data_IF_057399166195
#
_entry.id   IF_057399166195
#
_cell.length_a   1.000
_cell.length_b   1.000
_cell.length_c   1.000
_cell.angle_alpha   90.00
_cell.angle_beta   90.00
_cell.angle_gamma   90.00
#
_symmetry.space_group_name_H-M   'P 1'
#
loop_
_entity.id
_entity.type
_entity.pdbx_description
1 polymer ?
#
# COMPACT_ATOMS: atom_id res chain seq x y z
N UNK A 1 -26.81 -20.82 -3.29
CA UNK A 1 -25.21 -19.81 -3.77
C UNK A 1 -25.54 -18.63 -3.64
N UNK A 2 -25.02 -17.97 -2.58
CA UNK A 2 -25.23 -16.39 -1.94
C UNK A 2 -24.53 -15.70 -3.23
N UNK A 3 -25.48 -14.37 -3.38
CA UNK A 3 -24.70 -13.76 -4.53
C UNK A 3 -24.10 -12.33 -3.94
N UNK A 4 -23.24 -11.60 -4.34
CA UNK A 4 -22.41 -10.90 -3.73
C UNK A 4 -23.01 -9.51 -5.16
N UNK A 5 -23.45 -8.23 -4.07
CA UNK A 5 -24.07 -6.99 -4.84
C UNK A 5 -23.23 -6.06 -4.15
N UNK A 6 -22.94 -5.21 -5.13
CA UNK A 6 -21.91 -3.99 -4.71
C UNK A 6 -22.83 -2.84 -5.10
N UNK A 7 -22.60 -1.45 -4.02
CA UNK A 7 -23.01 -0.46 -4.58
C UNK A 7 -22.52 0.46 -3.99
N UNK A 8 -22.57 1.71 -4.00
CA UNK A 8 -22.00 2.83 -3.63
C UNK A 8 -22.75 4.14 -3.69
N UNK A 9 -22.45 5.23 -2.26
CA UNK A 9 -22.95 6.09 -1.97
C UNK A 9 -22.29 7.33 -2.11
N UNK A 10 -23.01 8.46 -2.54
CA UNK A 10 -22.26 9.47 -3.00
C UNK A 10 -22.80 10.30 -1.43
N UNK A 11 -21.65 10.98 -0.94
CA UNK A 11 -21.83 11.22 0.59
C UNK A 11 -21.92 13.29 0.85
N UNK A 12 -21.87 13.70 1.54
CA UNK A 12 -21.40 14.94 1.96
C UNK A 12 -20.40 14.59 2.78
N UNK A 13 -18.89 15.29 2.27
CA UNK A 13 -17.97 15.26 3.30
C UNK A 13 -16.63 14.46 3.17
N UNK A 14 -15.80 14.87 3.58
CA UNK A 14 -14.88 13.86 4.09
C UNK A 14 -14.99 12.33 4.54
N UNK A 15 -15.34 11.25 3.93
CA UNK A 15 -15.75 10.21 4.72
C UNK A 15 -13.76 9.67 4.59
N UNK A 16 -13.75 8.92 5.89
CA UNK A 16 -12.59 7.57 5.75
C UNK A 16 -13.02 6.72 5.13
N UNK A 17 -12.21 5.91 4.32
CA UNK A 17 -11.40 5.15 3.59
C UNK A 17 -12.85 4.21 2.81
N UNK A 18 -12.50 4.29 1.69
CA UNK A 18 -13.27 3.35 0.47
C UNK A 18 -13.47 2.01 0.99
N UNK A 19 -14.32 1.58 1.86
CA UNK A 19 -14.55 0.22 2.28
C UNK A 19 -15.67 -0.47 1.65
N UNK A 20 -15.59 -1.50 1.32
CA UNK A 20 -17.14 -2.52 0.51
C UNK A 20 -17.72 -2.13 2.36
N UNK A 21 -18.76 -1.97 2.59
CA UNK A 21 -19.58 -2.06 3.64
C UNK A 21 -20.29 -3.37 3.44
N UNK A 22 -20.31 -3.97 4.68
CA UNK A 22 -21.46 -4.97 4.72
C UNK A 22 -21.47 -4.93 6.29
N UNK A 23 -23.46 -4.52 6.10
CA UNK A 23 -23.61 -4.35 7.81
C UNK A 23 -23.39 -6.04 8.61
N UNK A 24 -23.34 -6.73 7.86
CA UNK A 24 -23.20 -8.38 8.75
C UNK A 24 -21.46 -8.17 9.22
N UNK A 25 -20.98 -8.00 8.12
CA UNK A 25 -19.45 -7.66 8.52
C UNK A 25 -19.34 -7.30 9.69
N UNK A 26 -19.46 -6.30 9.82
CA UNK A 26 -19.49 -5.06 11.14
C UNK A 26 -20.11 -5.34 12.35
N UNK A 27 -21.32 -5.70 12.31
CA UNK A 27 -22.05 -6.44 13.50
C UNK A 27 -20.90 -7.42 13.75
N UNK A 28 -20.46 -8.81 13.27
CA UNK A 28 -19.91 -9.59 13.52
C UNK A 28 -18.50 -9.35 13.81
N UNK A 29 -17.96 -8.19 13.38
CA UNK A 29 -16.81 -7.69 14.23
C UNK A 29 -16.92 -7.08 15.45
N UNK A 30 -18.02 -6.03 15.54
CA UNK A 30 -17.81 -5.49 16.85
C UNK A 30 -18.44 -6.24 18.11
N UNK A 31 -19.20 -7.53 17.50
CA UNK A 31 -19.12 -8.67 18.64
C UNK A 31 -17.91 -9.25 18.80
N UNK A 32 -17.15 -9.70 18.12
CA UNK A 32 -15.84 -9.49 18.56
C UNK A 32 -15.24 -9.29 19.20
N UNK A 33 -14.84 -8.01 18.94
CA UNK A 33 -14.00 -6.86 19.68
C UNK A 33 -14.45 -6.78 20.99
N UNK A 34 -16.07 -6.78 20.99
CA UNK A 34 -16.44 -6.01 22.00
C UNK A 34 -16.97 -7.24 23.25
N UNK A 35 -16.93 -8.44 23.12
CA UNK A 35 -17.16 -9.31 23.58
C UNK A 35 -19.01 -9.47 24.31
N UNK A 36 -19.46 -8.79 23.48
CA UNK A 36 -21.02 -8.35 24.07
C UNK A 36 -21.77 -7.92 22.78
N UNK A 37 -22.74 -8.26 22.62
CA UNK A 37 -23.93 -7.46 21.52
C UNK A 37 -24.28 -6.21 22.25
N UNK A 38 -24.89 -5.86 23.36
CA UNK A 38 -24.62 -4.62 23.94
C UNK A 38 -24.15 -3.43 23.73
N UNK A 39 -22.46 -3.93 23.90
CA UNK A 39 -21.24 -2.77 23.85
C UNK A 39 -21.09 -2.83 22.05
N UNK A 40 -21.19 -4.06 21.49
CA UNK A 40 -21.17 -4.12 20.06
C UNK A 40 -22.38 -2.95 19.49
N UNK A 41 -23.44 -2.61 20.04
CA UNK A 41 -24.08 -1.99 19.89
C UNK A 41 -23.95 -0.54 19.64
N UNK A 42 -23.44 -0.08 21.08
CA UNK A 42 -23.31 1.11 21.26
C UNK A 42 -21.77 1.53 20.09
N UNK A 43 -21.32 0.62 20.09
CA UNK A 43 -19.64 0.67 19.06
C UNK A 43 -20.28 1.42 17.60
N UNK A 44 -21.36 0.58 17.29
CA UNK A 44 -21.89 0.78 16.21
C UNK A 44 -23.17 1.77 15.91
N UNK A 45 -23.37 2.47 17.08
CA UNK A 45 -24.42 3.62 17.32
C UNK A 45 -26.32 2.74 16.59
N UNK A 46 -25.84 1.61 17.23
CA UNK A 46 -27.61 0.86 16.93
C UNK A 46 -27.93 0.36 18.08
N UNK A 47 -29.01 0.10 17.98
CA UNK A 47 -29.84 -0.32 18.58
C UNK A 47 -29.58 -2.38 19.27
N UNK A 48 -29.85 -2.54 20.51
CA UNK A 48 -29.62 -3.85 20.87
C UNK A 48 -30.53 -5.01 20.12
N UNK A 49 -32.09 -4.44 20.45
CA UNK A 49 -32.86 -5.11 19.64
C UNK A 49 -32.53 -5.18 17.97
N UNK A 50 -31.89 -4.09 17.43
CA UNK A 50 -31.88 -4.14 16.03
C UNK A 50 -30.40 -5.33 15.71
N UNK A 51 -29.47 -5.20 16.06
CA UNK A 51 -27.53 -5.89 16.14
C UNK A 51 -28.65 -7.57 16.51
N UNK A 52 -29.64 -7.68 17.28
CA UNK A 52 -29.74 -8.77 17.81
C UNK A 52 -30.82 -9.95 16.79
N UNK A 53 -31.92 -8.59 16.23
CA UNK A 53 -32.79 -9.12 14.64
C UNK A 53 -32.10 -9.35 13.52
N UNK A 54 -31.04 -8.28 13.37
CA UNK A 54 -30.41 -8.73 12.05
C UNK A 54 -29.48 -9.68 12.25
N UNK A 55 -28.23 -10.33 13.34
CA UNK A 55 -28.06 -11.46 13.61
C UNK A 55 -29.03 -12.23 13.13
N UNK A 56 -30.16 -12.81 13.85
CA UNK A 56 -30.89 -14.01 14.10
C UNK A 56 -31.27 -14.10 12.59
N UNK A 57 -31.96 -12.76 11.98
CA UNK A 57 -32.25 -12.81 10.40
C UNK A 57 -30.88 -13.87 9.60
N UNK A 58 -29.91 -13.43 9.51
CA UNK A 58 -28.87 -13.73 8.85
C UNK A 58 -28.41 -15.06 9.73
N UNK A 59 -28.70 -15.51 10.33
CA UNK A 59 -28.38 -17.42 11.21
C UNK A 59 -29.42 -17.81 10.10
N UNK A 60 -30.79 -17.61 10.13
CA UNK A 60 -31.59 -18.01 9.43
C UNK A 60 -31.24 -18.15 8.07
N UNK A 61 -31.38 -17.44 7.84
CA UNK A 61 -30.63 -17.10 5.58
C UNK A 61 -30.23 -18.11 5.45
N UNK A 62 -28.46 -17.87 6.39
CA UNK A 62 -27.41 -18.58 6.31
C UNK A 62 -27.31 -19.87 6.51
N UNK A 63 -28.36 -20.17 7.36
CA UNK A 63 -28.71 -21.89 7.99
C UNK A 63 -27.86 -22.52 9.07
N UNK A 64 -27.15 -21.17 9.59
CA UNK A 64 -25.82 -21.24 10.10
C UNK A 64 -25.95 -20.56 11.57
N UNK A 65 -25.74 -20.88 12.72
CA UNK A 65 -25.42 -20.32 13.83
C UNK A 65 -24.36 -18.65 13.69
N UNK A 66 -23.74 -17.80 13.70
CA UNK A 66 -22.97 -16.73 13.63
C UNK A 66 -22.42 -16.56 15.02
N UNK A 67 -23.23 -16.42 16.32
CA UNK A 67 -22.88 -16.32 17.37
C UNK A 67 -22.93 -17.31 18.40
N UNK A 68 -22.10 -17.27 19.10
CA UNK A 68 -22.15 -18.19 20.86
C UNK A 68 -22.73 -17.21 21.98
N UNK A 69 -24.03 -17.18 22.86
CA UNK A 69 -24.09 -16.26 23.67
C UNK A 69 -24.97 -17.17 24.87
N UNK A 70 -23.89 -17.14 26.34
CA UNK A 70 -24.63 -18.01 26.94
C UNK A 70 -24.96 -16.86 28.26
N UNK A 71 -25.99 -16.64 29.01
CA UNK A 71 -26.57 -16.11 29.89
C UNK A 71 -25.73 -16.09 30.91
N UNK A 72 -24.75 -14.71 31.08
CA UNK A 72 -23.55 -14.61 31.91
C UNK A 72 -22.09 -14.34 31.58
N UNK A 73 -22.08 -14.88 29.98
CA UNK A 73 -21.07 -15.37 29.02
C UNK A 73 -20.98 -14.31 27.98
N UNK A 74 -19.36 -14.04 28.20
CA UNK A 74 -18.57 -13.27 26.76
C UNK A 74 -19.49 -13.86 25.26
N UNK A 75 -19.86 -12.98 24.71
CA UNK A 75 -20.49 -13.37 23.46
C UNK A 75 -18.81 -13.36 22.19
N UNK A 76 -19.40 -14.64 21.85
CA UNK A 76 -18.13 -15.31 21.11
C UNK A 76 -19.12 -15.34 19.18
N UNK A 77 -17.71 -15.59 18.34
CA UNK A 77 -18.39 -15.85 17.41
C UNK A 77 -18.59 -17.33 16.88
N UNK A 78 -18.88 -17.85 16.40
CA UNK A 78 -18.88 -19.63 16.46
C UNK A 78 -17.33 -19.72 14.81
N UNK A 79 -17.12 -20.96 15.29
CA UNK A 79 -16.38 -21.13 13.98
C UNK A 79 -16.75 -20.67 12.68
N UNK A 80 -18.06 -20.77 12.19
CA UNK A 80 -18.44 -20.50 11.07
C UNK A 80 -18.32 -18.84 10.72
N UNK A 81 -18.83 -18.06 12.01
CA UNK A 81 -18.74 -16.51 11.80
C UNK A 81 -17.79 -16.11 11.52
N UNK A 82 -16.52 -16.66 12.38
CA UNK A 82 -14.77 -16.28 12.27
C UNK A 82 -14.55 -16.73 10.74
N UNK A 83 -14.99 -17.58 10.04
CA UNK A 83 -14.37 -18.49 8.68
C UNK A 83 -15.35 -17.22 7.80
N UNK A 84 -16.19 -16.99 8.00
CA UNK A 84 -17.00 -15.59 7.31
C UNK A 84 -16.56 -14.50 7.63
N UNK A 85 -16.31 -13.85 8.53
CA UNK A 85 -15.11 -12.53 8.90
C UNK A 85 -13.62 -12.97 8.20
N UNK A 86 -13.20 -13.84 8.06
CA UNK A 86 -12.14 -13.56 8.22
C UNK A 86 -12.37 -14.44 6.18
N UNK A 87 -12.97 -14.44 5.38
CA UNK A 87 -12.78 -14.38 4.03
C UNK A 87 -13.17 -13.27 3.95
N UNK A 88 -14.03 -12.40 4.20
CA UNK A 88 -14.46 -10.87 3.94
C UNK A 88 -13.06 -10.20 4.37
N UNK A 89 -12.08 -10.39 5.17
CA UNK A 89 -11.36 -9.30 5.59
C UNK A 89 -10.21 -9.62 4.73
N UNK A 90 -9.88 -10.81 3.97
CA UNK A 90 -9.23 -11.54 2.93
C UNK A 90 -9.65 -10.96 1.67
N UNK A 91 -10.68 -10.91 1.46
CA UNK A 91 -11.03 -10.55 0.06
C UNK A 91 -10.89 -8.60 0.10
N UNK A 92 -11.08 -8.33 1.15
CA UNK A 92 -11.52 -6.43 1.46
C UNK A 92 -10.16 -6.16 0.82
N UNK A 93 -8.76 -6.71 2.12
CA UNK A 93 -7.34 -6.97 1.69
C UNK A 93 -6.95 -6.58 0.07
N UNK A 94 -7.45 -8.17 -0.60
CA UNK A 94 -6.62 -8.13 -1.98
C UNK A 94 -7.54 -6.85 -2.74
N UNK A 95 -8.59 -6.37 -2.54
CA UNK A 95 -9.44 -5.83 -3.44
C UNK A 95 -9.12 -4.51 -2.75
N UNK A 96 -8.52 -3.59 -1.95
CA UNK A 96 -8.61 -2.40 -1.81
C UNK A 96 -7.61 -1.53 -2.69
N UNK A 97 -6.47 -1.82 -3.32
CA UNK A 97 -6.13 -1.38 -4.50
C UNK A 97 -7.37 -1.47 -5.91
N UNK A 98 -8.02 -1.89 -6.00
CA UNK A 98 -9.01 -1.79 -7.12
C UNK A 98 -10.27 -0.67 -6.54
N UNK A 99 -10.62 -1.02 -5.28
CA UNK A 99 -11.55 -0.61 -4.79
C UNK A 99 -10.81 1.22 -4.79
N UNK A 100 -10.15 1.01 -4.04
CA UNK A 100 -9.46 2.50 -3.90
C UNK A 100 -9.67 3.47 -5.17
N UNK A 101 -9.26 2.82 -6.43
CA UNK A 101 -9.10 3.54 -8.08
C UNK A 101 -10.20 3.39 -8.34
N UNK A 102 -11.55 2.71 -8.05
CA UNK A 102 -12.67 2.97 -8.68
C UNK A 102 -13.60 4.50 -7.56
N UNK A 103 -12.95 4.51 -6.53
CA UNK A 103 -13.76 5.43 -5.68
C UNK A 103 -13.07 6.46 -6.36
N UNK A 104 -11.60 6.51 -6.54
CA UNK A 104 -10.86 7.59 -7.49
C UNK A 104 -11.77 8.36 -8.61
N UNK A 105 -12.08 7.55 -9.34
CA UNK A 105 -12.61 7.59 -10.71
C UNK A 105 -14.17 7.78 -10.88
N UNK A 106 -14.90 7.80 -9.96
CA UNK A 106 -16.12 7.99 -9.54
C UNK A 106 -16.23 9.37 -9.08
N UNK A 107 -15.17 9.74 -7.84
CA UNK A 107 -15.08 10.46 -7.50
C UNK A 107 -14.18 11.99 -8.32
N UNK A 108 -13.57 11.68 -9.53
CA UNK A 108 -13.43 12.47 -10.49
C UNK A 108 -14.41 12.69 -11.55
N UNK A 109 -15.10 11.86 -11.72
CA UNK A 109 -16.00 11.69 -12.54
C UNK A 109 -17.25 12.86 -12.40
N UNK A 110 -17.48 13.05 -10.72
CA UNK A 110 -18.60 14.29 -10.27
C UNK A 110 -17.50 15.30 -10.20
N UNK A 111 -16.69 15.40 -9.59
CA UNK A 111 -15.56 16.31 -9.25
C UNK A 111 -15.58 17.59 -10.69
N UNK A 112 -15.53 16.63 -11.55
CA UNK A 112 -15.18 17.67 -13.30
C UNK A 112 -17.22 18.08 -13.83
N UNK A 113 -18.10 17.26 -13.00
CA UNK A 113 -19.20 17.85 -13.40
C UNK A 113 -19.60 19.39 -12.41
N UNK A 114 -18.53 19.72 -11.23
CA UNK A 114 -18.98 20.93 -10.33
C UNK A 114 -17.49 21.76 -10.60
N UNK A 115 -16.48 21.53 -11.12
CA UNK A 115 -15.61 22.08 -11.18
C UNK A 115 -14.91 22.13 -12.31
N UNK A 116 -15.32 23.27 -13.68
CA UNK A 116 -14.74 23.32 -14.74
C UNK A 116 -13.04 23.98 -14.81
N UNK A 117 -12.37 24.38 -13.49
CA UNK A 117 -11.06 24.67 -13.63
C UNK A 117 -10.30 23.65 -12.59
N UNK A 118 -11.08 22.15 -12.22
CA UNK A 118 -10.62 20.83 -11.97
C UNK A 118 -9.20 20.29 -12.70
N UNK A 119 -7.69 20.49 -12.31
CA UNK A 119 -6.67 19.62 -12.72
C UNK A 119 -7.02 17.79 -12.49
N UNK A 120 -6.88 17.63 -13.30
CA UNK A 120 -6.58 15.85 -13.43
C UNK A 120 -5.37 15.57 -14.20
N UNK A 121 -4.13 14.84 -13.24
CA UNK A 121 -3.02 14.07 -13.45
C UNK A 121 -3.18 12.84 -13.16
N UNK A 122 -3.24 12.20 -14.65
CA UNK A 122 -3.06 10.37 -14.75
C UNK A 122 -1.33 10.13 -13.83
N UNK A 123 -1.87 9.21 -12.74
CA UNK A 123 -0.42 9.01 -12.41
C UNK A 123 -0.60 6.84 -12.37
N UNK A 124 0.43 6.45 -12.78
CA UNK A 124 0.67 4.45 -12.49
C UNK A 124 1.39 4.58 -11.78
N UNK A 125 1.02 3.77 -10.40
CA UNK A 125 1.90 3.81 -9.44
C UNK A 125 1.80 2.35 -8.64
N UNK A 126 2.59 2.01 -7.85
CA UNK A 126 2.09 0.70 -6.97
C UNK A 126 1.35 1.43 -5.80
N UNK A 127 0.43 0.50 -5.01
CA UNK A 127 -0.45 1.02 -3.57
C UNK A 127 0.45 1.23 -2.39
N UNK A 128 0.08 2.09 -2.00
CA UNK A 128 1.40 3.07 -1.02
C UNK A 128 0.27 4.04 -0.03
N UNK A 129 0.27 4.16 1.42
CA UNK A 129 -0.65 4.97 2.20
C UNK A 129 -0.26 6.67 1.99
N UNK A 130 0.95 6.55 1.71
CA UNK A 130 1.84 8.22 1.49
C UNK A 130 0.69 9.01 -0.39
N UNK A 131 0.27 8.10 -1.03
CA UNK A 131 0.00 7.93 -2.33
C UNK A 131 -1.57 8.68 -1.93
N UNK A 132 -2.43 7.57 -1.30
CA UNK A 132 -3.75 7.87 -0.78
C UNK A 132 -4.00 8.89 -0.22
N UNK A 133 -2.81 9.49 0.55
CA UNK A 133 -3.07 10.68 1.36
C UNK A 133 -3.05 11.54 0.86
N UNK A 134 -1.75 11.69 -0.35
CA UNK A 134 -1.48 13.05 -1.13
C UNK A 134 -3.00 13.01 -1.98
N UNK A 135 -3.75 12.01 -2.60
CA UNK A 135 -4.31 12.32 -3.44
C UNK A 135 -5.59 12.99 -2.47
N UNK A 136 -6.47 12.53 -1.35
CA UNK A 136 -7.36 12.92 -0.27
C UNK A 136 -7.00 14.28 -0.40
N UNK A 137 -6.28 14.55 -0.12
CA UNK A 137 -5.34 16.27 0.30
C UNK A 137 -5.40 17.15 -1.28
N UNK A 138 -4.95 16.45 -2.68
CA UNK A 138 -4.82 17.35 -3.57
C UNK A 138 -6.21 17.17 -3.98
N UNK A 139 -6.95 16.70 -3.73
CA UNK A 139 -8.32 16.92 -4.33
C UNK A 139 -8.84 18.00 -3.50
N UNK A 140 -8.91 18.27 -2.43
CA UNK A 140 -9.19 19.59 -1.61
C UNK A 140 -8.84 20.76 -2.09
N UNK A 141 -7.92 20.61 -2.99
CA UNK A 141 -7.18 22.14 -3.58
C UNK A 141 -7.54 21.92 -5.01
N UNK A 142 -8.49 21.31 -5.71
CA UNK A 142 -8.55 21.43 -7.31
C UNK A 142 -7.61 20.87 -8.01
N UNK A 143 -6.91 19.30 -7.27
CA UNK A 143 -6.05 18.80 -7.86
C UNK A 143 -6.35 17.60 -7.94
N UNK A 144 -7.01 16.81 -9.04
CA UNK A 144 -7.36 15.33 -8.90
C UNK A 144 -6.25 14.37 -9.98
N UNK A 145 -5.81 13.26 -8.61
CA UNK A 145 -5.07 12.38 -8.81
C UNK A 145 -5.92 11.32 -9.56
N UNK A 146 -5.32 11.35 -10.86
CA UNK A 146 -6.61 9.76 -11.60
C UNK A 146 -5.30 8.46 -11.53
N UNK A 147 -5.24 7.53 -10.37
CA UNK A 147 -4.30 6.65 -10.16
C UNK A 147 -4.95 5.74 -10.29
N UNK A 148 -3.87 4.50 -11.10
CA UNK A 148 -4.08 3.24 -11.09
C UNK A 148 -2.68 2.47 -10.43
N UNK A 149 -3.19 1.68 -9.85
CA UNK A 149 -2.57 1.21 -8.72
C UNK A 149 -1.81 -0.19 -9.79
N UNK A 150 -0.65 -0.05 -9.86
CA UNK A 150 0.08 -1.59 -10.59
C UNK A 150 1.58 -1.05 -10.09
N UNK A 151 2.23 -2.69 -10.95
CA UNK A 151 3.83 -2.26 -10.58
C UNK A 151 4.43 -1.50 -10.73
N UNK A 152 5.55 -1.47 -10.40
CA UNK A 152 6.82 -0.02 -10.83
C UNK A 152 6.73 -0.20 -12.08
N UNK A 153 7.79 -1.55 -12.18
CA UNK A 153 7.84 -1.80 -14.04
C UNK A 153 6.86 -1.43 -14.73
N UNK A 154 5.44 -1.46 -14.42
CA UNK A 154 4.15 -1.69 -15.92
C UNK A 154 4.10 0.12 -15.35
N UNK A 155 4.33 0.69 -14.66
CA UNK A 155 3.73 2.06 -14.49
C UNK A 155 4.80 2.52 -14.95
N UNK A 156 5.88 2.01 -15.30
CA UNK A 156 7.01 3.43 -16.43
C UNK A 156 6.86 2.60 -17.09
N UNK A 157 6.66 1.47 -18.05
CA UNK A 157 6.26 1.29 -19.12
C UNK A 157 5.21 1.86 -19.46
N UNK A 158 4.07 1.91 -18.97
CA UNK A 158 3.02 2.75 -19.13
C UNK A 158 3.33 4.62 -19.65
N UNK A 159 3.65 4.70 -18.93
CA UNK A 159 4.47 6.00 -18.93
C UNK A 159 5.64 6.28 -20.03
N UNK A 160 6.20 5.35 -20.65
CA UNK A 160 6.78 5.60 -21.95
C UNK A 160 5.97 5.42 -23.02
N UNK A 161 4.88 4.62 -22.66
CA UNK A 161 3.52 4.19 -23.61
C UNK A 161 2.74 5.74 -24.01
N UNK A 162 3.31 6.36 -22.90
CA UNK A 162 2.16 7.40 -23.08
C UNK A 162 1.14 7.55 -22.41
N UNK A 163 0.79 6.68 -22.03
CA UNK A 163 -0.94 6.18 -20.87
C UNK A 163 -1.05 6.98 -20.22
N UNK A 164 -0.36 7.50 -18.99
CA UNK A 164 0.15 8.37 -18.04
C UNK A 164 1.00 9.42 -18.25
N UNK A 165 1.02 10.45 -17.11
CA UNK A 165 1.49 11.69 -16.90
C UNK A 165 2.73 11.57 -15.80
N UNK A 166 2.67 10.56 -15.57
CA UNK A 166 3.67 10.30 -14.12
C UNK A 166 3.69 9.00 -13.73
N UNK A 167 4.63 8.41 -13.72
CA UNK A 167 4.69 6.94 -12.56
C UNK A 167 5.19 6.97 -11.69
N UNK A 168 5.22 6.23 -10.68
CA UNK A 168 5.89 6.06 -8.94
C UNK A 168 6.42 4.76 -9.61
N UNK A 169 7.62 4.72 -8.56
CA UNK A 169 8.96 3.88 -8.57
C UNK A 169 9.71 4.27 -7.40
N UNK A 170 9.97 2.84 -6.88
CA UNK A 170 10.47 2.96 -5.54
C UNK A 170 12.50 2.57 -6.13
N UNK A 171 13.23 3.02 -5.25
CA UNK A 171 14.46 2.68 -5.33
C UNK A 171 15.01 2.48 -3.83
N UNK A 172 16.15 1.80 -3.29
CA UNK A 172 16.49 2.10 -2.20
C UNK A 172 17.74 2.65 -1.75
N UNK A 173 18.36 3.55 -0.74
CA UNK A 173 18.69 4.65 -0.75
C UNK A 173 20.08 4.32 -0.97
N UNK A 174 20.87 2.90 -0.59
CA UNK A 174 22.53 2.70 -0.76
C UNK A 174 21.90 1.54 -1.63
N UNK A 175 22.35 1.65 -3.38
CA UNK A 175 22.06 0.97 -4.61
C UNK A 175 23.23 0.99 -5.37
N UNK A 176 23.59 -0.18 -5.32
CA UNK A 176 24.81 -0.80 -6.18
C UNK A 176 24.93 -0.38 -7.75
N UNK A 177 25.48 -0.21 -8.47
CA UNK A 177 25.48 0.14 -9.94
C UNK A 177 24.39 -0.98 -10.56
N UNK A 178 24.79 -2.40 -10.09
CA UNK A 178 24.89 -3.26 -10.88
C UNK A 178 23.68 -4.33 -9.85
N UNK A 179 23.04 -3.34 -8.96
CA UNK A 179 21.81 -4.16 -8.41
C UNK A 179 21.09 -4.50 -9.23
N UNK A 180 19.73 -5.35 -8.44
CA UNK A 180 18.82 -5.47 -9.42
C UNK A 180 17.86 -4.27 -9.81
N UNK A 181 17.46 -3.08 -8.82
CA UNK A 181 16.89 -2.28 -9.38
C UNK A 181 17.70 -1.70 -10.74
N UNK A 182 18.63 -1.10 -10.77
CA UNK A 182 19.82 -0.64 -11.73
C UNK A 182 19.33 -1.71 -12.95
N UNK A 183 19.35 -2.67 -13.07
CA UNK A 183 18.67 -3.67 -14.17
C UNK A 183 17.05 -3.70 -14.18
N UNK A 184 16.23 -3.71 -13.67
CA UNK A 184 14.91 -3.50 -14.18
C UNK A 184 14.41 -2.32 -14.17
N UNK A 185 15.45 -0.72 -14.09
CA UNK A 185 14.82 0.17 -14.27
C UNK A 185 15.88 1.34 -15.00
N UNK A 186 16.89 0.09 -15.66
CA UNK A 186 17.82 1.19 -15.95
C UNK A 186 17.14 1.48 -17.57
N UNK A 187 16.33 0.50 -18.76
CA UNK A 187 15.64 -0.04 -19.50
C UNK A 187 14.83 1.02 -19.66
N UNK A 188 14.33 1.31 -18.62
CA UNK A 188 12.96 1.90 -18.56
C UNK A 188 12.98 3.80 -18.27
N UNK A 189 14.12 4.23 -17.53
CA UNK A 189 14.73 5.28 -17.76
C UNK A 189 15.44 6.15 -19.17
N UNK A 190 15.12 7.06 -19.30
CA UNK A 190 16.41 7.99 -20.25
C UNK A 190 16.22 9.48 -19.88
N UNK A 191 17.92 9.64 -19.05
CA UNK A 191 18.56 11.09 -19.21
C UNK A 191 18.13 11.44 -20.15
N UNK A 192 17.91 13.06 -19.61
CA UNK A 192 17.24 13.75 -20.60
C UNK A 192 15.85 14.08 -21.15
N UNK A 193 15.41 12.80 -21.23
CA UNK A 193 13.86 12.66 -21.40
C UNK A 193 12.91 13.19 -20.41
N UNK A 194 13.42 11.86 -18.95
CA UNK A 194 12.75 11.76 -17.84
C UNK A 194 13.20 12.92 -16.83
N UNK A 195 12.51 13.15 -15.66
CA UNK A 195 12.44 14.12 -14.54
C UNK A 195 11.71 13.23 -13.44
N UNK A 196 12.68 12.93 -12.41
CA UNK A 196 12.20 12.73 -10.63
C UNK A 196 11.69 13.96 -10.10
N UNK A 197 10.40 13.79 -9.24
CA UNK A 197 10.28 14.31 -8.40
C UNK A 197 10.21 13.58 -7.08
N UNK A 198 11.26 13.94 -6.36
CA UNK A 198 10.83 13.14 -4.96
C UNK A 198 9.65 13.36 -3.88
N UNK A 199 9.19 12.53 -3.80
CA UNK A 199 8.24 12.26 -2.88
C UNK A 199 7.95 12.15 -1.24
N UNK A 200 8.33 10.60 -1.03
CA UNK A 200 8.60 10.36 0.53
C UNK A 200 9.85 9.19 0.48
N UNK A 201 10.26 9.43 2.05
CA UNK A 201 10.65 8.11 2.41
C UNK A 201 10.02 7.48 3.03
N UNK A 202 9.96 6.08 2.78
CA UNK A 202 9.47 5.24 3.73
C UNK A 202 10.63 3.55 4.29
N UNK A 203 10.19 2.86 5.52
CA UNK A 203 10.80 1.97 5.74
C UNK A 203 10.35 0.89 5.33
N UNK A 204 11.14 -0.18 4.81
CA UNK A 204 10.96 -1.44 4.24
C UNK A 204 11.28 -2.95 5.34
N UNK A 205 10.26 -3.32 5.34
CA UNK A 205 11.02 -4.32 6.86
C UNK A 205 10.09 -5.49 6.52
N UNK A 206 9.80 -6.84 7.33
CA UNK A 206 9.20 -7.76 7.57
C UNK A 206 8.24 -7.36 8.38
N UNK A 207 7.31 -7.92 7.91
CA UNK A 207 5.87 -7.89 8.94
C UNK A 207 5.49 -9.15 9.57
N UNK A 208 5.42 -9.03 11.15
CA UNK A 208 6.14 -10.31 11.45
C UNK A 208 4.50 -10.18 12.58
N UNK A 209 3.86 -11.27 12.87
CA UNK A 209 2.71 -11.85 14.09
C UNK A 209 3.32 -10.35 15.06
N UNK A 210 1.80 -10.39 16.05
CA UNK A 210 1.92 -9.62 17.13
C UNK A 210 2.81 -9.93 18.12
N UNK A 211 4.12 -9.15 18.59
CA UNK A 211 5.24 -9.61 19.70
C UNK A 211 6.25 -10.72 19.04
N UNK A 212 5.97 -10.55 17.87
CA UNK A 212 6.85 -11.51 17.20
C UNK A 212 6.97 -12.85 17.80
N UNK A 213 6.51 -13.76 17.74
CA UNK A 213 6.41 -14.58 18.62
C UNK A 213 7.84 -16.48 17.86
N UNK A 214 7.81 -15.94 16.67
CA UNK A 214 8.85 -16.74 16.06
C UNK A 214 10.27 -15.84 16.06
N UNK A 215 10.34 -14.75 16.83
CA UNK A 215 11.87 -14.08 16.62
C UNK A 215 12.49 -13.74 15.41
N UNK A 216 11.67 -13.44 14.49
CA UNK A 216 12.01 -13.18 12.97
C UNK A 216 12.83 -11.92 13.25
N UNK A 217 14.26 -11.82 12.82
CA UNK A 217 14.91 -10.49 13.05
C UNK A 217 15.78 -10.18 12.16
N UNK A 218 15.96 -10.99 11.05
CA UNK A 218 16.80 -10.64 9.86
C UNK A 218 15.90 -11.67 8.74
N UNK A 219 16.73 -11.11 7.14
CA UNK A 219 16.88 -12.27 6.59
C UNK A 219 17.02 -13.66 6.32
N UNK A 220 18.10 -13.53 7.16
CA UNK A 220 18.70 -14.97 7.50
C UNK A 220 17.10 -16.24 7.91
N UNK A 221 16.28 -15.35 8.67
CA UNK A 221 15.69 -15.92 9.73
C UNK A 221 14.45 -16.59 8.41
N UNK A 222 14.52 -16.15 7.58
CA UNK A 222 13.49 -17.01 6.48
C UNK A 222 13.65 -17.90 5.99
N UNK A 223 14.75 -18.78 6.11
CA UNK A 223 15.41 -19.91 5.80
C UNK A 223 15.30 -20.80 6.86
N UNK A 224 14.82 -20.48 7.95
CA UNK A 224 14.35 -21.75 9.37
C UNK A 224 13.02 -22.44 8.26
N UNK A 225 13.37 -23.68 8.71
CA UNK A 225 12.04 -24.64 8.58
C UNK A 225 10.98 -24.41 8.83
N UNK A 226 9.67 -24.27 8.84
CA UNK A 226 8.34 -23.99 8.93
C UNK A 226 8.16 -22.39 9.27
N UNK A 227 8.86 -21.49 8.47
CA UNK A 227 8.51 -20.13 8.76
C UNK A 227 7.92 -19.53 7.06
N UNK A 228 6.48 -19.50 6.85
CA UNK A 228 6.08 -19.46 5.79
C UNK A 228 5.96 -17.64 5.37
N UNK A 229 6.66 -17.62 4.10
CA UNK A 229 6.99 -16.60 3.75
C UNK A 229 5.69 -16.04 2.26
N UNK A 230 5.30 -14.83 2.78
CA UNK A 230 4.47 -14.29 1.42
C UNK A 230 5.22 -13.27 0.63
N UNK A 231 4.84 -13.37 -0.69
CA UNK A 231 5.57 -12.10 -1.33
C UNK A 231 4.73 -11.33 -2.23
N UNK A 232 5.27 -10.33 -2.81
CA UNK A 232 4.67 -9.52 -3.46
C UNK A 232 5.00 -9.64 -5.37
N UNK A 233 3.78 -9.76 -6.14
CA UNK A 233 4.06 -10.04 -7.61
C UNK A 233 5.65 -9.21 -8.53
N UNK A 234 6.16 -10.17 -9.05
CA UNK A 234 7.07 -9.97 -9.83
C UNK A 234 6.97 -8.45 -10.26
N UNK A 235 7.83 -7.58 -10.39
CA UNK A 235 7.75 -6.39 -11.49
C UNK A 235 7.48 -5.13 -9.87
N UNK A 236 6.92 -6.03 -8.61
CA UNK A 236 6.56 -4.25 -7.91
C UNK A 236 7.84 -4.11 -7.35
N UNK A 237 8.37 -2.73 -7.14
CA UNK A 237 9.55 -2.63 -5.99
C UNK A 237 9.85 -3.09 -4.74
N UNK A 238 8.95 -3.58 -4.09
CA UNK A 238 9.11 -4.66 -3.24
C UNK A 238 9.98 -5.64 -3.20
N UNK A 239 9.10 -6.42 -4.23
CA UNK A 239 9.97 -7.69 -4.79
C UNK A 239 11.13 -7.27 -5.07
N UNK A 240 11.61 -6.21 -5.99
CA UNK A 240 13.11 -6.06 -6.75
C UNK A 240 14.12 -5.73 -5.87
N UNK A 241 13.49 -5.42 -4.59
CA UNK A 241 14.27 -4.90 -2.95
C UNK A 241 14.31 -5.87 -2.31
N UNK A 242 13.36 -7.21 -2.39
CA UNK A 242 13.74 -8.82 -1.91
C UNK A 242 14.52 -9.00 -2.76
N UNK A 243 14.48 -9.27 -3.82
CA UNK A 243 15.80 -9.55 -4.47
C UNK A 243 17.03 -9.43 -4.90
N UNK A 244 17.58 -7.76 -4.37
CA UNK A 244 18.49 -7.07 -4.26
C UNK A 244 19.39 -7.41 -2.59
N UNK A 245 17.78 -7.38 -1.63
CA UNK A 245 18.59 -7.64 -0.22
C UNK A 245 18.61 -9.50 -0.47
N UNK A 246 18.27 -10.42 -1.07
CA UNK A 246 18.80 -11.87 -0.96
C UNK A 246 19.82 -11.90 -1.73
N UNK A 247 20.24 -11.49 -2.54
CA UNK A 247 21.43 -11.31 -3.69
C UNK A 247 22.62 -10.45 -2.69
N UNK A 248 22.35 -9.64 -2.04
CA UNK A 248 23.61 -8.82 -1.31
C UNK A 248 23.92 -9.87 0.13
N UNK A 249 22.74 -10.56 0.24
CA UNK A 249 23.03 -11.79 1.53
C UNK A 249 23.64 -13.08 1.15
N UNK A 250 23.78 -13.43 -0.11
CA UNK A 250 24.60 -14.69 -0.82
C UNK A 250 23.09 -15.84 -0.79
N UNK A 251 21.89 -15.36 -0.14
CA UNK A 251 20.63 -16.29 -0.63
C UNK A 251 20.21 -16.52 -1.77
N UNK A 252 19.51 -17.49 -1.72
CA UNK A 252 18.44 -18.01 -3.09
C UNK A 252 17.06 -17.63 -2.84
N UNK A 253 15.84 -17.30 -3.86
CA UNK A 253 14.20 -17.80 -3.69
C UNK A 253 14.28 -19.16 -3.25
N UNK A 254 15.18 -19.95 -3.61
CA UNK A 254 14.71 -21.28 -3.04
C UNK A 254 15.26 -22.11 -1.86
N UNK A 255 15.66 -21.48 -0.76
CA UNK A 255 15.95 -21.02 0.52
C UNK A 255 14.59 -20.66 1.29
N UNK A 256 13.45 -20.11 0.80
CA UNK A 256 12.69 -19.67 1.39
C UNK A 256 11.13 -20.43 0.68
N UNK A 257 10.57 -20.97 2.46
CA UNK A 257 9.22 -21.44 2.12
C UNK A 257 8.16 -20.79 1.70
N UNK A 258 7.57 -20.63 0.79
CA UNK A 258 6.46 -19.79 0.21
C UNK A 258 6.79 -18.45 -0.57
N UNK A 259 8.18 -18.46 -0.89
CA UNK A 259 8.76 -17.73 -1.78
C UNK A 259 7.79 -17.11 -3.08
N UNK A 260 6.97 -18.04 -3.83
CA UNK A 260 6.23 -17.73 -4.55
C UNK A 260 4.79 -17.26 -4.73
N UNK A 261 4.24 -17.62 -3.05
CA UNK A 261 2.82 -17.37 -2.53
C UNK A 261 3.06 -15.66 -2.41
N UNK A 262 2.09 -15.30 -3.26
CA UNK A 262 2.04 -13.62 -3.38
C UNK A 262 0.70 -13.20 -3.10
N UNK A 263 0.56 -12.20 -2.87
CA UNK A 263 -0.34 -11.13 -2.39
C UNK A 263 -0.23 -9.52 -2.98
N UNK A 264 -1.32 -8.75 -3.75
CA UNK A 264 -1.32 -7.70 -4.68
C UNK A 264 -0.68 -6.34 -3.83
N UNK A 265 -0.87 -6.43 -2.50
CA UNK A 265 -0.77 -4.99 -2.03
C UNK A 265 0.19 -5.19 -0.55
N UNK A 266 0.47 -3.96 0.21
CA UNK A 266 1.42 -4.35 1.51
C UNK A 266 0.15 -4.23 2.69
N UNK A 267 -1.32 -3.97 2.48
CA UNK A 267 -2.06 -4.48 3.45
C UNK A 267 -3.00 -5.94 2.75
N UNK A 268 -2.66 -6.45 2.14
CA UNK A 268 -2.83 -8.08 2.25
C UNK A 268 -1.89 -9.08 2.39
N UNK A 269 -0.42 -8.47 2.33
CA UNK A 269 0.64 -8.59 2.99
C UNK A 269 0.53 -9.02 4.59
N UNK A 270 0.45 -8.12 5.13
CA UNK A 270 -0.54 -8.00 6.10
C UNK A 270 -1.43 -8.36 6.68
N UNK A 271 -2.12 -8.66 6.03
CA UNK A 271 -3.34 -9.50 6.31
C UNK A 271 -3.60 -10.97 6.13
N UNK A 272 -2.54 -11.01 5.81
CA UNK A 272 -2.11 -13.00 5.59
C UNK A 272 -1.24 -13.01 6.46
N UNK A 273 -0.18 -12.37 7.20
CA UNK A 273 0.55 -12.33 8.61
C UNK A 273 -0.09 -12.43 9.84
N UNK A 274 -1.55 -11.51 9.76
CA UNK A 274 -2.51 -10.87 10.97
C UNK A 274 -3.26 -12.46 11.01
N UNK A 275 -3.43 -12.84 10.01
CA UNK A 275 -4.76 -13.90 9.62
C UNK A 275 -4.50 -15.55 9.98
N UNK A 276 -2.57 -15.40 10.45
CA UNK A 276 -1.62 -17.08 9.89
C UNK A 276 -1.65 -18.06 8.65
N UNK A 277 -2.24 -17.39 7.41
CA UNK A 277 -2.14 -17.99 6.41
C UNK A 277 -0.31 -17.66 6.12
N UNK A 278 -0.01 -16.78 6.58
CA UNK A 278 1.71 -16.57 6.33
C UNK A 278 2.02 -15.97 7.70
N UNK A 279 3.39 -15.92 7.90
CA UNK A 279 4.12 -15.59 9.31
C UNK A 279 4.95 -14.64 9.13
N UNK A 280 5.23 -14.42 7.93
CA UNK A 280 6.18 -13.42 7.38
C UNK A 280 5.98 -12.66 6.26
N UNK A 281 6.36 -11.50 5.32
CA UNK A 281 6.41 -10.80 4.42
C UNK A 281 6.60 -9.54 4.57
N UNK A 282 7.45 -9.11 2.78
CA UNK A 282 8.00 -8.06 2.95
C UNK A 282 7.24 -6.95 2.59
N UNK A 283 7.02 -5.62 3.35
CA UNK A 283 6.12 -4.94 3.46
C UNK A 283 6.53 -3.33 4.16
N UNK A 284 5.54 -2.95 4.27
CA UNK A 284 6.10 -1.30 4.55
C UNK A 284 5.02 -1.48 6.66
N UNK A 285 5.93 -0.45 7.01
CA UNK A 285 5.68 -0.25 8.60
C UNK A 285 4.08 0.18 8.97
N UNK A 286 3.68 1.43 7.83
CA UNK A 286 2.32 1.61 8.06
C UNK A 286 1.38 0.53 7.79
N UNK A 287 1.28 -0.61 6.85
CA UNK A 287 0.43 -1.97 6.90
C UNK A 287 0.81 -2.70 8.21
N UNK A 288 1.64 -2.40 8.51
CA UNK A 288 2.20 -3.75 9.96
C UNK A 288 1.40 -3.35 10.85
N UNK A 289 1.10 -1.36 11.11
CA UNK A 289 0.13 -1.05 12.15
C UNK A 289 -0.93 -0.76 11.89
N UNK A 290 -1.04 -0.77 11.15
CA UNK A 290 -2.88 -0.65 10.31
C UNK A 290 -3.58 -1.91 11.52
N UNK A 291 -3.02 -3.27 11.22
CA UNK A 291 -3.12 -4.75 11.56
C UNK A 291 -2.70 -5.17 12.95
N UNK A 292 -2.26 -4.13 13.59
CA UNK A 292 -1.50 -4.04 15.16
C UNK A 292 -0.46 -5.00 15.31
N UNK A 293 0.17 -5.25 13.81
CA UNK A 293 1.26 -6.57 14.07
C UNK A 293 2.63 -6.04 14.09
N UNK A 294 3.92 -7.16 14.50
CA UNK A 294 5.24 -6.34 14.54
C UNK A 294 5.55 -5.84 13.30
N UNK A 295 7.00 -5.18 13.29
CA UNK A 295 7.87 -5.04 12.13
C UNK A 295 8.83 -5.10 12.47
N UNK A 296 9.80 -5.55 11.42
CA UNK A 296 11.22 -5.71 11.57
C UNK A 296 11.75 -5.12 10.53
N UNK A 297 12.53 -3.59 10.72
CA UNK A 297 12.70 -2.61 9.47
C UNK A 297 14.20 -3.32 8.73
N UNK A 298 14.22 -3.33 7.65
CA UNK A 298 15.59 -3.78 6.58
C UNK A 298 16.08 -2.80 5.86
N UNK A 299 15.21 -2.31 5.31
CA UNK A 299 15.35 -1.14 4.18
C UNK A 299 14.84 0.27 4.17
N UNK A 300 15.88 1.32 4.08
CA UNK A 300 14.87 2.46 3.56
C UNK A 300 15.16 2.79 2.05
N UNK A 301 13.92 3.40 2.00
CA UNK A 301 13.89 3.21 0.47
C UNK A 301 12.99 5.05 -0.11
N UNK A 302 13.71 5.22 -1.29
CA UNK A 302 12.98 6.48 -1.99
C UNK A 302 11.88 6.24 -2.46
N UNK A 303 10.57 7.32 -2.60
CA UNK A 303 9.68 6.72 -3.72
C UNK A 303 9.90 8.04 -4.14
N UNK A 304 10.08 7.51 -5.86
CA UNK A 304 9.77 8.94 -6.86
C UNK A 304 8.91 8.70 -7.99
N UNK A 305 8.45 9.82 -8.11
CA UNK A 305 7.57 10.36 -8.69
C UNK A 305 8.42 10.39 -10.31
N UNK A 306 8.12 10.28 -11.91
CA UNK A 306 8.69 10.85 -12.67
C UNK A 306 7.83 10.83 -13.59
N UNK A 307 8.11 11.88 -14.65
CA UNK A 307 6.98 12.35 -15.90
C UNK A 307 8.02 12.81 -17.13
N UNK A 308 7.81 12.71 -17.87
CA UNK A 308 8.86 13.71 -19.38
C UNK A 308 9.09 14.87 -19.30
N UNK A 309 10.24 15.12 -19.89
CA UNK A 309 10.70 16.80 -19.04
C UNK A 309 9.76 18.34 -19.68
N UNK A 310 9.09 17.89 -20.79
CA UNK A 310 8.03 17.88 -21.54
C UNK A 310 6.31 18.26 -20.74
N UNK A 311 6.44 17.71 -19.94
CA UNK A 311 5.18 17.57 -18.56
C UNK A 311 5.60 18.51 -17.44
N UNK A 312 6.93 19.09 -16.99
CA UNK A 312 7.05 19.52 -16.06
C UNK A 312 6.29 20.84 -15.92
N UNK A 313 6.53 22.32 -16.87
CA UNK A 313 5.62 23.13 -17.22
C UNK A 313 3.88 23.22 -17.50
N UNK A 314 3.63 21.76 -17.06
CA UNK A 314 2.25 21.59 -17.39
C UNK A 314 1.31 21.99 -16.20
N UNK A 315 0.37 22.64 -15.93
CA UNK A 315 -0.36 23.40 -14.73
C UNK A 315 -0.61 22.23 -13.71
N UNK A 316 -1.06 20.80 -14.65
CA UNK A 316 -1.29 19.42 -12.89
C UNK A 316 -0.01 19.47 -12.46
N UNK A 317 1.51 19.20 -12.99
CA UNK A 317 2.53 18.67 -12.24
C UNK A 317 2.93 19.60 -11.39
N UNK A 318 3.16 21.36 -11.65
CA UNK A 318 3.03 22.15 -11.28
C UNK A 318 2.06 22.31 -10.29
N UNK A 319 1.04 21.92 -10.11
CA UNK A 319 0.18 22.48 -8.72
C UNK A 319 0.24 20.96 -7.69
N UNK A 320 0.84 19.62 -8.41
CA UNK A 320 1.31 18.70 -7.73
C UNK A 320 2.93 18.88 -6.72
N UNK A 321 3.61 19.58 -7.66
CA UNK A 321 4.74 20.28 -6.89
C UNK A 321 4.91 21.35 -6.05
N UNK A 322 3.74 21.99 -6.08
CA UNK A 322 2.79 22.91 -4.92
C UNK A 322 2.67 21.75 -3.57
N UNK A 323 1.65 20.86 -3.82
CA UNK A 323 1.04 20.38 -2.92
C UNK A 323 2.14 19.88 -2.27
N UNK A 324 3.44 19.10 -3.30
CA UNK A 324 4.27 17.95 -2.02
C UNK A 324 4.95 19.26 -1.21
N UNK A 325 5.50 20.18 -1.23
CA UNK A 325 6.43 21.29 -1.16
C UNK A 325 5.52 21.93 0.37
N UNK A 326 4.05 21.60 0.22
CA UNK A 326 3.13 22.65 1.26
C UNK A 326 3.58 22.24 2.64
N UNK A 327 3.25 22.79 3.46
CA UNK A 327 3.28 22.27 5.04
C UNK A 327 2.75 21.81 5.53
N UNK A 328 1.01 21.69 4.85
CA UNK A 328 0.02 20.72 5.27
C UNK A 328 0.21 18.75 4.80
N UNK A 329 1.13 19.16 3.74
CA UNK A 329 1.57 17.28 3.09
C UNK A 329 2.66 17.01 4.08
N UNK A 330 3.58 17.66 3.97
CA UNK A 330 4.94 17.30 5.07
C UNK A 330 4.14 17.16 6.33
N UNK A 331 3.32 17.75 7.58
CA UNK A 331 2.52 17.43 8.48
C UNK A 331 1.86 16.27 8.20
N UNK A 332 0.94 15.73 7.42
CA UNK A 332 0.36 14.85 6.72
C UNK A 332 0.94 13.66 7.11
N UNK A 333 2.19 13.68 6.33
CA UNK A 333 3.32 12.53 5.69
C UNK A 333 4.03 12.23 6.88
N UNK A 334 4.18 13.14 7.69
CA UNK A 334 5.17 12.56 8.91
C UNK A 334 4.35 12.00 9.91
N UNK A 335 3.00 12.01 10.02
CA UNK A 335 1.88 11.39 11.06
C UNK A 335 1.47 9.67 10.21
N UNK A 336 2.25 9.44 9.08
CA UNK A 336 2.27 7.90 8.65
C UNK A 336 3.17 7.38 9.25
N UNK A 337 3.13 6.20 10.04
CA UNK A 337 4.09 5.09 10.02
C UNK A 337 5.41 5.04 9.60
N UNK A 338 6.28 4.91 9.68
CA UNK A 338 7.79 4.41 8.69
C UNK A 338 8.00 5.15 7.23
N UNK A 339 7.41 6.75 7.18
CA UNK A 339 7.75 7.70 6.50
C UNK A 339 8.13 8.70 6.79
N UNK A 340 8.97 9.08 6.37
CA UNK A 340 9.90 10.53 6.85
C UNK A 340 10.28 11.19 5.26
N UNK A 341 10.16 13.00 5.69
CA UNK A 341 10.43 14.07 5.00
C UNK A 341 11.97 14.65 5.03
N UNK A 342 12.85 14.12 5.81
CA UNK A 342 13.98 14.87 6.15
C UNK A 342 14.63 14.75 4.91
N UNK A 343 14.60 13.57 4.12
CA UNK A 343 15.79 13.16 2.97
C UNK A 343 14.86 12.98 1.75
N UNK A 344 13.76 13.30 1.58
CA UNK A 344 12.47 12.72 0.43
C UNK A 344 12.92 13.48 -0.46
N UNK A 345 13.32 14.73 0.04
CA UNK A 345 13.45 15.85 -1.00
C UNK A 345 11.67 16.28 -1.69
N UNK A 346 11.17 15.97 -0.87
CA UNK A 346 9.57 16.34 -1.74
C UNK A 346 9.13 17.42 -2.49
N UNK A 347 8.58 16.79 -3.96
CA UNK A 347 8.62 18.42 -4.40
C UNK A 347 9.58 18.74 -5.21
N UNK A 348 10.93 18.14 -4.70
CA UNK A 348 12.06 18.79 -5.67
C UNK A 348 12.29 18.25 -6.89
N UNK A 349 12.50 18.85 -8.20
CA UNK A 349 12.83 18.13 -9.56
C UNK A 349 14.11 17.97 -9.15
N UNK A 350 14.54 16.46 -9.63
CA UNK A 350 15.38 15.84 -9.75
C UNK A 350 16.22 15.28 -11.13
N UNK A 351 17.48 15.23 -11.64
CA UNK A 351 18.09 14.50 -13.22
C UNK A 351 18.22 13.34 -12.28
N UNK A 352 18.00 11.93 -13.42
CA UNK A 352 18.41 11.06 -13.23
C UNK A 352 19.64 10.95 -12.76
N UNK A 353 20.78 11.39 -13.24
CA UNK A 353 22.20 11.71 -12.60
C UNK A 353 22.25 11.87 -11.39
N UNK A 354 21.63 12.80 -10.71
CA UNK A 354 21.56 13.28 -9.60
C UNK A 354 20.82 12.30 -8.60
N UNK A 355 20.25 11.92 -8.64
CA UNK A 355 19.38 10.71 -7.85
C UNK A 355 19.60 9.11 -8.03
N UNK A 356 20.28 8.42 -9.20
CA UNK A 356 20.35 7.27 -9.21
C UNK A 356 21.40 7.03 -9.47
N UNK A 357 22.25 5.94 -8.89
CA UNK A 357 23.81 5.60 -8.97
C UNK A 357 24.17 5.39 -9.98
N UNK A 358 23.53 4.39 -11.13
CA UNK A 358 23.96 4.03 -11.91
C UNK A 358 24.09 4.74 -13.21
N UNK A 359 23.63 6.06 -13.48
CA UNK A 359 23.90 7.01 -14.29
C UNK A 359 24.77 8.19 -13.83
N UNK A 360 25.49 7.74 -12.82
CA UNK A 360 26.26 8.80 -12.42
C UNK A 360 27.58 8.35 -13.61
N UNK A 361 28.73 9.14 -13.86
CA UNK A 361 29.88 9.30 -14.35
C UNK A 361 30.82 8.54 -14.03
N UNK A 362 31.54 7.56 -14.33
CA UNK A 362 33.10 7.74 -13.57
C UNK A 362 33.65 9.05 -13.86
N UNK A 363 33.85 9.67 -12.58
CA UNK A 363 35.32 11.04 -12.75
C UNK A 363 36.28 10.09 -11.79
N UNK A 364 36.60 9.36 -12.95
CA UNK A 364 38.42 8.40 -12.79
C UNK A 364 39.00 9.16 -14.00
N UNK A 365 39.50 10.32 -13.67
CA UNK A 365 41.02 10.27 -14.73
C UNK A 365 41.50 10.30 -13.84
N UNK A 366 42.18 8.41 -14.04
CA UNK A 366 43.35 8.48 -13.53
C UNK A 366 44.79 9.46 -14.02
N UNK A 367 45.04 10.16 -13.45
CA UNK A 367 46.52 10.73 -13.82
C UNK A 367 46.93 9.38 -14.30
N UNK A 368 47.53 9.14 -15.35
CA UNK A 368 48.54 8.56 -15.77
C UNK A 368 50.01 9.65 -15.76
N UNK A 369 50.63 9.87 -14.29
CA UNK A 369 51.89 10.62 -14.58
C UNK A 369 52.65 9.72 -15.24
N UNK A 370 53.15 10.20 -16.22
CA UNK A 370 54.42 9.68 -17.34
C UNK A 370 55.52 9.84 -15.82
N UNK A 371 56.00 9.22 -16.10
CA UNK A 371 57.58 8.84 -15.53
C UNK A 371 58.29 8.38 -16.73
#
# INVERSE_FOLDING_TARGET
MHKVELSYLLAPGRGKNALIRNPLMDMLHAVREQGSISKAAKALELSYRHIWGSLKDWEQTLGRSLIVWDKGQRARLTEFGEKLLWAERQAQARLAPQIEALRGDIERAFSCCFDDSAHVLTLYASHDAALSALRDQASSQGLHLDIRFTGSVDAMAALNAGRCMMAGFHVRDQLGRHSMAAQTYRSLLKPGLHKLIGFVHRQQGLIVARNNPLQIASLADLTQSGIRYVNRPQGTGTRVLLDDLLAEAGMTPADIEGYDSQEPSHTAVAQAVASGAADTGLGIEAAAREKGLGFVPLAQERYHLVCLKSELATPQVQALIRQLQSPEWHAMRDKLPGYSGAQAQSGQVLSLRAALPWWRYRTEKTNKISL
#
